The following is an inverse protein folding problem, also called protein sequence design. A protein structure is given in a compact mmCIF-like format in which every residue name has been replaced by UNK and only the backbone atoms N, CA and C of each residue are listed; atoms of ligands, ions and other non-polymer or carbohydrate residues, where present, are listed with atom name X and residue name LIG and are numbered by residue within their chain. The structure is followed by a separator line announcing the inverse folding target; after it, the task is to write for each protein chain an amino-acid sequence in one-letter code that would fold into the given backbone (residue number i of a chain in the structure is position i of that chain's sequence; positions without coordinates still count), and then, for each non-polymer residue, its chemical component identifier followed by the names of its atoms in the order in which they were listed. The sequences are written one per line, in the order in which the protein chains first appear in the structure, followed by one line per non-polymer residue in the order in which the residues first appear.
data_IF_773811280125
#
_entry.id   IF_773811280125
#
_cell.length_a   1.000
_cell.length_b   1.000
_cell.length_c   1.000
_cell.angle_alpha   90.00
_cell.angle_beta   90.00
_cell.angle_gamma   90.00
#
_symmetry.space_group_name_H-M   'P 1'
#
loop_
_entity.id
_entity.type
_entity.pdbx_description
1 polymer ?
#
# COMPACT_ATOMS: atom_id res chain seq x y z
N UNK A 1 8.50 6.97 10.11
CA UNK A 1 7.44 6.55 10.12
C UNK A 1 6.45 7.15 11.16
N UNK A 2 5.29 7.67 11.06
CA UNK A 2 4.28 8.63 11.53
C UNK A 2 3.97 7.37 12.59
N UNK A 3 3.76 6.63 12.76
CA UNK A 3 3.04 5.24 13.57
C UNK A 3 4.28 5.30 14.89
N UNK A 4 5.35 5.59 14.18
CA UNK A 4 6.41 5.72 15.18
C UNK A 4 6.18 6.66 16.37
N UNK A 5 5.56 7.58 16.44
CA UNK A 5 4.87 8.53 17.34
C UNK A 5 3.98 8.40 18.20
N UNK A 6 3.32 7.82 17.79
CA UNK A 6 1.63 7.25 18.85
C UNK A 6 2.40 6.93 20.51
N UNK A 7 1.75 7.44 20.89
CA UNK A 7 2.14 7.76 22.93
C UNK A 7 2.71 6.46 23.55
N UNK A 8 1.47 5.30 22.82
CA UNK A 8 1.25 3.68 23.74
C UNK A 8 1.50 2.84 22.32
N UNK A 9 2.55 2.98 21.52
CA UNK A 9 2.45 2.44 20.07
C UNK A 9 2.82 0.75 20.54
N UNK A 10 4.04 0.76 21.72
CA UNK A 10 4.14 -1.03 22.08
C UNK A 10 2.56 -1.30 22.20
N UNK A 11 1.42 -1.09 23.61
CA UNK A 11 0.21 -1.75 23.33
C UNK A 11 -0.69 -2.15 21.97
N UNK A 12 -0.49 -1.33 20.98
CA UNK A 12 -0.51 -1.46 19.30
C UNK A 12 -0.22 -2.77 18.65
N UNK A 13 1.44 -2.79 18.80
CA UNK A 13 1.95 -3.78 18.47
C UNK A 13 2.04 -5.13 19.38
N UNK A 14 1.76 -5.18 20.75
CA UNK A 14 0.96 -6.23 21.47
C UNK A 14 -0.18 -6.99 20.89
N UNK A 15 -1.25 -5.93 20.89
CA UNK A 15 -2.47 -6.06 20.39
C UNK A 15 -2.46 -7.20 19.02
N UNK A 16 -1.68 -6.82 18.05
CA UNK A 16 -0.76 -7.53 16.96
C UNK A 16 -0.65 -8.39 17.07
N UNK A 17 0.14 -8.51 17.94
CA UNK A 17 0.59 -10.31 18.31
C UNK A 17 -0.50 -10.78 18.70
N UNK A 18 -0.91 -9.96 19.29
CA UNK A 18 -2.46 -11.32 20.42
C UNK A 18 -3.53 -11.68 19.03
N UNK A 19 -3.21 -11.04 17.97
CA UNK A 19 -4.20 -11.86 17.07
C UNK A 19 -3.90 -12.15 15.93
N UNK A 20 -2.23 -12.64 16.20
CA UNK A 20 -1.80 -13.47 15.38
C UNK A 20 -1.16 -12.49 13.60
N UNK A 21 -0.96 -10.79 14.09
CA UNK A 21 -0.62 -10.19 12.88
C UNK A 21 1.27 -10.37 13.10
N UNK A 22 1.87 -10.42 11.65
CA UNK A 22 3.31 -10.24 11.94
C UNK A 22 2.83 -8.54 11.66
N UNK A 23 3.80 -7.69 12.03
CA UNK A 23 4.20 -6.41 11.74
C UNK A 23 5.48 -6.27 11.46
N UNK A 24 5.38 -4.80 10.76
CA UNK A 24 6.96 -4.14 10.29
C UNK A 24 6.78 -2.99 9.97
N UNK A 25 7.52 -1.99 10.24
CA UNK A 25 7.55 -0.43 10.16
C UNK A 25 8.87 -0.52 8.36
N UNK A 26 7.81 -0.31 7.33
CA UNK A 26 8.20 -0.23 6.17
C UNK A 26 9.40 0.86 5.82
N UNK A 27 9.91 1.04 4.47
CA UNK A 27 10.90 1.94 4.52
C UNK A 27 10.67 2.98 3.51
N UNK A 28 9.10 2.95 3.18
CA UNK A 28 8.19 4.18 2.87
C UNK A 28 7.64 4.95 3.81
N UNK A 29 7.11 5.77 3.77
CA UNK A 29 6.37 6.98 4.60
C UNK A 29 4.95 6.21 4.84
N UNK A 30 3.85 7.25 5.16
CA UNK A 30 2.57 7.14 5.44
C UNK A 30 2.41 6.17 7.20
N UNK A 31 1.13 6.07 7.13
CA UNK A 31 0.40 5.18 8.20
C UNK A 31 0.24 3.73 7.55
N UNK A 32 -0.18 2.96 9.05
CA UNK A 32 -0.49 1.57 8.65
C UNK A 32 -1.38 1.32 7.93
N UNK A 33 -0.81 -0.28 7.22
CA UNK A 33 -1.78 -0.82 6.30
C UNK A 33 -1.80 -2.40 6.33
N UNK A 34 -3.26 -2.73 6.01
CA UNK A 34 -3.01 -4.15 6.89
C UNK A 34 -3.29 -5.21 5.19
N UNK A 35 -2.13 -6.16 5.42
CA UNK A 35 -2.12 -6.97 3.95
C UNK A 35 -2.66 -8.51 4.22
N UNK A 36 -3.50 -9.29 3.82
CA UNK A 36 -3.81 -10.47 3.56
C UNK A 36 -4.00 -10.91 2.35
N UNK A 37 -4.34 -12.30 2.15
CA UNK A 37 -4.13 -13.12 0.89
C UNK A 37 -5.37 -12.47 -0.32
N UNK A 38 -6.61 -11.61 0.32
CA UNK A 38 -7.27 -10.96 -0.44
C UNK A 38 -6.88 -9.42 -1.28
N UNK A 39 -5.78 -9.07 -0.72
CA UNK A 39 -4.86 -7.95 -1.02
C UNK A 39 -3.94 -8.13 -2.17
N UNK A 40 -4.24 -7.12 -2.95
CA UNK A 40 -2.61 -7.27 -4.12
C UNK A 40 -2.12 -6.13 -3.93
N UNK A 41 -0.80 -6.36 -4.21
CA UNK A 41 0.39 -4.97 -4.14
C UNK A 41 0.56 -4.90 -5.90
N UNK A 42 1.04 -4.05 -6.23
CA UNK A 42 1.29 -3.41 -7.27
C UNK A 42 2.50 -2.01 -7.38
N UNK A 43 3.68 -2.21 -7.69
CA UNK A 43 4.81 -1.86 -8.58
C UNK A 43 5.37 -1.05 -9.56
N UNK A 44 5.34 -0.02 -9.68
CA UNK A 44 5.58 0.30 -11.04
C UNK A 44 6.72 1.09 -10.92
N UNK A 45 8.02 0.65 -11.80
CA UNK A 45 9.58 1.59 -11.33
C UNK A 45 9.70 2.10 -12.79
N UNK A 46 10.04 3.10 -12.46
CA UNK A 46 10.04 4.13 -13.62
C UNK A 46 11.45 4.87 -13.63
N UNK A 47 12.03 4.91 -15.00
CA UNK A 47 13.28 6.12 -14.69
C UNK A 47 12.80 7.57 -14.72
N UNK A 48 13.77 7.85 -14.42
CA UNK A 48 14.09 9.44 -15.39
C UNK A 48 13.07 10.04 -14.28
N UNK A 49 13.01 10.38 -12.73
CA UNK A 49 12.76 10.70 -12.40
C UNK A 49 12.56 12.44 -12.03
N UNK A 50 13.69 13.29 -12.43
CA UNK A 50 13.69 14.33 -12.53
C UNK A 50 12.81 14.92 -13.60
N UNK A 51 12.53 14.72 -14.49
CA UNK A 51 11.41 14.64 -15.87
C UNK A 51 9.81 13.88 -15.62
N UNK A 52 9.67 13.39 -13.82
CA UNK A 52 8.23 13.12 -14.29
C UNK A 52 8.21 13.26 -12.71
N UNK A 53 7.17 14.54 -12.70
CA UNK A 53 6.33 15.17 -12.06
C UNK A 53 5.76 14.11 -10.72
N UNK A 54 5.46 14.65 -9.50
CA UNK A 54 4.76 13.70 -8.52
C UNK A 54 3.55 13.49 -8.45
N UNK A 55 2.90 14.16 -9.60
CA UNK A 55 1.06 14.17 -9.91
C UNK A 55 1.08 12.87 -11.21
N UNK A 56 1.95 13.51 -12.11
CA UNK A 56 1.92 12.32 -12.97
C UNK A 56 2.18 10.93 -13.04
N UNK A 57 3.32 10.97 -12.21
CA UNK A 57 3.42 9.22 -11.34
C UNK A 57 2.29 8.87 -10.73
N UNK A 58 1.67 9.50 -9.49
CA UNK A 58 0.03 9.07 -9.58
C UNK A 58 -0.79 8.51 -10.44
N UNK A 59 -0.94 9.17 -11.43
CA UNK A 59 -2.06 9.34 -12.24
C UNK A 59 -1.57 8.26 -13.23
N UNK A 60 -0.15 7.85 -13.74
CA UNK A 60 -0.18 6.39 -14.06
C UNK A 60 -0.19 5.26 -13.34
N UNK A 61 -0.56 5.22 -12.07
CA UNK A 61 -1.02 4.44 -11.20
C UNK A 61 -2.80 4.31 -11.42
N UNK A 62 -3.45 5.55 -11.41
CA UNK A 62 -4.54 5.49 -11.69
C UNK A 62 -5.21 5.11 -12.89
N UNK A 63 -4.37 5.50 -13.70
CA UNK A 63 -5.17 5.39 -15.06
C UNK A 63 -5.00 4.00 -15.49
N UNK A 64 -4.18 3.61 -14.65
CA UNK A 64 -3.66 1.78 -14.90
C UNK A 64 -4.69 0.71 -14.40
N UNK A 65 -5.37 1.21 -13.06
CA UNK A 65 -6.07 0.87 -12.06
C UNK A 65 -7.49 1.13 -12.89
N UNK A 66 -8.13 2.59 -13.39
CA UNK A 66 -9.23 2.50 -13.64
C UNK A 66 -9.08 1.78 -15.23
N UNK A 67 -8.54 1.56 -16.21
CA UNK A 67 -8.55 1.07 -17.36
C UNK A 67 -8.95 -0.86 -16.95
N UNK A 68 -8.13 -1.22 -16.23
CA UNK A 68 -8.26 -2.34 -15.89
C UNK A 68 -9.38 -2.56 -15.10
N UNK A 69 -10.39 -2.12 -14.08
CA UNK A 69 -11.38 -2.42 -13.18
C UNK A 69 -12.74 -1.69 -13.91
N UNK A 70 -12.31 -0.35 -13.67
CA UNK A 70 -13.92 0.04 -13.90
C UNK A 70 -13.48 1.96 -14.45
N UNK A 71 -14.08 2.39 -15.07
CA UNK A 71 -14.73 3.99 -15.35
C UNK A 71 -14.84 4.79 -14.28
N UNK A 72 -15.79 4.14 -13.40
CA UNK A 72 -16.04 4.64 -11.81
C UNK A 72 -15.30 4.88 -10.98
N UNK A 73 -13.96 4.17 -11.16
CA UNK A 73 -12.63 4.60 -10.38
C UNK A 73 -12.67 5.70 -10.05
N UNK A 74 -12.67 6.85 -9.29
CA UNK A 74 -12.44 7.78 -8.77
C UNK A 74 -10.93 8.37 -8.01
N UNK A 75 -10.27 9.36 -8.08
CA UNK A 75 -9.23 9.56 -6.71
C UNK A 75 -9.37 10.90 -6.15
N UNK A 76 -9.13 10.22 -4.92
CA UNK A 76 -9.18 11.55 -3.99
C UNK A 76 -9.02 11.28 -2.56
N UNK A 77 -8.66 11.84 -1.33
CA UNK A 77 -8.46 11.88 -0.10
C UNK A 77 -9.93 10.97 0.63
N UNK A 78 -10.00 9.32 0.77
CA UNK A 78 -10.87 9.12 1.86
C UNK A 78 -10.56 9.45 3.17
N UNK A 79 -10.60 10.47 3.84
CA UNK A 79 -10.15 11.08 5.07
C UNK A 79 -10.19 10.43 6.63
N UNK A 80 -11.47 9.57 6.52
CA UNK A 80 -12.11 8.49 7.72
C UNK A 80 -11.50 7.00 7.18
N UNK A 81 -10.49 6.47 6.35
CA UNK A 81 -9.91 5.16 5.87
C UNK A 81 -8.86 5.37 6.65
N UNK A 82 -8.12 3.29 6.77
CA UNK A 82 -7.18 4.00 7.31
C UNK A 82 -5.73 4.23 6.05
N UNK A 83 -4.97 4.44 6.93
CA UNK A 83 -3.69 5.00 5.59
C UNK A 83 -4.49 6.37 4.87
N UNK A 84 -5.33 7.10 5.16
CA UNK A 84 -5.32 7.97 4.11
C UNK A 84 -4.75 8.74 3.34
N UNK A 85 -4.51 9.01 2.15
CA UNK A 85 -3.72 9.65 0.85
C UNK A 85 -4.25 10.34 -0.09
N UNK A 86 -4.11 11.54 -0.74
CA UNK A 86 -4.58 12.74 -1.97
C UNK A 86 -4.76 11.81 -3.09
N UNK A 87 -4.22 10.53 -2.80
CA UNK A 87 -4.70 9.62 -4.17
C UNK A 87 -4.90 8.49 -3.60
N UNK A 88 -5.86 8.02 -3.07
CA UNK A 88 -6.83 7.16 -2.92
C UNK A 88 -7.72 7.18 -3.55
N UNK A 89 -8.07 5.53 -4.00
CA UNK A 89 -8.90 4.89 -5.71
C UNK A 89 -9.98 4.40 -4.52
N UNK A 90 -11.35 5.41 -5.08
CA UNK A 90 -12.44 4.73 -4.58
C UNK A 90 -13.41 4.63 -5.67
N UNK A 91 -14.62 4.13 -5.69
CA UNK A 91 -15.76 3.43 -6.42
C UNK A 91 -17.07 3.76 -5.06
N UNK A 92 -17.78 4.90 -5.46
CA UNK A 92 -18.90 5.73 -4.55
C UNK A 92 -18.73 5.68 -3.52
N UNK A 93 -17.45 6.29 -2.97
CA UNK A 93 -16.71 7.31 -2.10
C UNK A 93 -16.40 6.38 -1.43
N UNK A 94 -16.24 4.60 -1.40
CA UNK A 94 -15.65 3.84 -0.27
C UNK A 94 -13.96 3.73 -1.32
N UNK A 95 -13.18 3.75 -0.31
CA UNK A 95 -11.65 3.47 -0.60
C UNK A 95 -11.33 1.94 -1.11
N UNK A 96 -11.08 1.30 -1.82
CA UNK A 96 -10.57 0.15 -2.24
C UNK A 96 -9.30 -0.15 -2.28
N UNK A 97 -8.54 1.37 -2.88
CA UNK A 97 -6.71 1.35 -2.66
C UNK A 97 -6.10 2.83 -2.82
N UNK A 98 -4.83 2.49 -2.01
CA UNK A 98 -4.12 3.89 -1.65
C UNK A 98 -2.69 3.54 -2.36
N UNK A 99 -2.41 5.03 -3.11
CA UNK A 99 -1.24 4.64 -3.84
C UNK A 99 -0.30 5.61 -3.05
N UNK A 100 1.28 5.30 -2.53
CA UNK A 100 2.31 6.09 -2.47
C UNK A 100 3.49 6.20 -3.51
N UNK A 101 4.47 6.38 -3.45
CA UNK A 101 5.36 6.71 -4.41
C UNK A 101 6.79 6.95 -3.12
N UNK A 102 7.56 6.12 -3.77
CA UNK A 102 9.43 6.07 -3.22
C UNK A 102 9.90 6.83 -4.70
N UNK A 103 10.83 7.43 -3.96
CA UNK A 103 11.99 8.44 -5.28
C UNK A 103 13.16 8.43 -4.67
N UNK A 104 14.10 7.71 -5.76
CA UNK A 104 15.46 7.16 -5.18
C UNK A 104 16.48 7.08 -6.15
N UNK A 105 17.51 7.84 -6.42
CA UNK A 105 18.80 8.04 -7.36
C UNK A 105 17.59 8.57 -8.40
N UNK A 106 17.93 7.85 -9.83
CA UNK A 106 17.10 8.41 -11.28
C UNK A 106 15.83 7.32 -11.31
N UNK A 107 14.87 7.22 -10.14
CA UNK A 107 13.62 6.24 -10.55
C UNK A 107 12.89 6.84 -9.25
N UNK A 108 11.24 6.47 -10.02
CA UNK A 108 10.14 6.16 -9.18
C UNK A 108 9.55 5.04 -9.13
N UNK A 109 9.50 4.67 -7.74
CA UNK A 109 8.47 3.48 -7.55
C UNK A 109 7.17 3.94 -6.65
N UNK A 110 6.18 3.64 -8.30
CA UNK A 110 4.63 4.10 -7.57
C UNK A 110 4.30 2.58 -7.04
N UNK A 111 3.58 2.34 -5.68
CA UNK A 111 3.34 1.80 -5.30
C UNK A 111 1.43 1.52 -4.76
N UNK A 112 0.96 0.91 -5.51
CA UNK A 112 -0.46 0.71 -5.36
C UNK A 112 -1.12 -0.75 -3.95
N UNK A 113 -1.35 0.01 -2.98
CA UNK A 113 -1.93 -1.11 -2.34
C UNK A 113 -3.59 -1.58 -2.62
N UNK A 114 -4.13 -2.54 -2.56
CA UNK A 114 -5.40 -2.98 -3.46
C UNK A 114 -6.16 -3.88 -2.69
N UNK A 115 -7.43 -3.36 -2.24
CA UNK A 115 -8.46 -4.69 -1.85
C UNK A 115 -9.32 -5.10 -2.48
N UNK A 116 -8.56 -6.37 -2.65
CA UNK A 116 -9.13 -7.40 -3.74
C UNK A 116 -11.03 -7.71 -3.62
N UNK A 117 -10.68 -8.70 -2.58
CA UNK A 117 -11.50 -9.54 -1.65
C UNK A 117 -11.42 -9.74 -0.07
N UNK A 118 -12.73 -10.64 0.42
CA UNK A 118 -12.01 -10.93 2.15
C UNK A 118 -12.98 -10.12 2.73
N UNK A 119 -12.43 -9.98 4.02
CA UNK A 119 -12.97 -8.91 4.65
C UNK A 119 -12.91 -7.86 5.14
N UNK A 120 -13.10 -6.65 4.63
CA UNK A 120 -12.48 -5.40 4.85
C UNK A 120 -13.06 -4.80 6.44
N UNK A 121 -14.17 -4.90 6.50
CA UNK A 121 -14.56 -4.50 7.69
C UNK A 121 -13.78 -4.84 8.84
N UNK A 122 -13.05 -6.00 8.71
CA UNK A 122 -12.04 -6.54 9.49
C UNK A 122 -10.86 -6.21 9.59
N UNK A 123 -10.53 -5.52 8.23
CA UNK A 123 -9.16 -4.87 8.64
C UNK A 123 -9.67 -2.97 9.10
N UNK A 124 -10.34 -2.50 8.84
CA UNK A 124 -10.82 -1.28 8.80
C UNK A 124 -10.51 -1.83 10.25
N UNK A 125 -11.72 -2.31 10.88
CA UNK A 125 -11.27 -2.90 12.23
C UNK A 125 -10.31 -3.10 13.59
N UNK A 126 -9.62 -3.86 12.38
CA UNK A 126 -8.02 -3.75 13.38
C UNK A 126 -7.43 -2.77 13.26
N UNK A 127 -7.12 -1.73 12.59
CA UNK A 127 -6.42 -0.47 12.40
C UNK A 127 -7.36 0.49 13.10
N UNK A 128 -8.39 0.32 13.79
CA UNK A 128 -9.41 0.90 14.20
C UNK A 128 -8.72 0.77 15.75
N UNK A 129 -8.84 -0.70 16.20
CA UNK A 129 -8.48 -1.09 17.60
C UNK A 129 -7.32 -0.58 17.55
N UNK A 130 -5.83 -0.57 16.75
CA UNK A 130 -4.44 -0.05 16.68
C UNK A 130 -4.32 1.28 17.08
N UNK A 131 -5.21 2.23 16.49
CA UNK A 131 -5.13 3.53 16.56
C UNK A 131 -5.25 3.73 18.19
N UNK A 132 -6.66 3.32 18.19
CA UNK A 132 -7.36 3.73 19.75
C UNK A 132 -6.55 2.95 20.89
N UNK A 133 -5.98 1.77 21.33
CA UNK A 133 -5.03 1.47 21.85
C UNK A 133 -3.61 2.37 21.62
N UNK A 134 -3.33 2.62 21.62
CA UNK A 134 -1.93 3.40 20.72
C UNK A 134 -2.08 4.29 21.68
N UNK A 135 -3.18 4.91 22.05
CA UNK A 135 -3.36 6.38 22.03
C UNK A 135 -2.86 7.36 21.51
N UNK A 136 -3.92 7.47 20.14
CA UNK A 136 -3.34 8.42 19.40
C UNK A 136 -3.42 10.28 19.73
N UNK A 137 -2.72 10.71 19.59
CA UNK A 137 -2.97 12.56 20.17
C UNK A 137 -3.71 13.58 19.48
N UNK A 138 -4.78 13.01 19.92
CA UNK A 138 -6.05 14.09 19.46
C UNK A 138 -5.51 15.61 18.76
N UNK A 139 -5.01 16.08 19.29
CA UNK A 139 -4.38 17.70 19.09
C UNK A 139 -3.18 17.47 18.67
N UNK A 140 -2.35 16.95 17.96
CA UNK A 140 -0.82 16.90 17.17
C UNK A 140 -0.99 17.28 15.78
N UNK A 141 0.17 18.08 15.33
CA UNK A 141 0.39 18.34 13.88
C UNK A 141 -0.06 16.99 13.02
N UNK A 142 -0.02 15.63 13.78
CA UNK A 142 0.19 14.61 12.89
C UNK A 142 -1.94 14.06 13.22
N UNK A 143 -2.39 13.99 12.19
CA UNK A 143 -3.66 13.39 12.45
C UNK A 143 -3.99 12.00 12.16
N UNK A 144 -3.93 10.90 12.80
CA UNK A 144 -4.35 9.96 12.71
C UNK A 144 -5.68 9.72 12.65
N UNK A 145 -6.18 8.51 11.86
CA UNK A 145 -7.34 8.68 11.21
C UNK A 145 -8.71 7.89 11.99
N UNK A 146 -9.79 8.66 12.26
CA UNK A 146 -10.60 8.27 13.00
C UNK A 146 -11.62 7.52 11.94
N UNK A 147 -11.17 5.84 11.72
CA UNK A 147 -11.68 5.16 10.85
C UNK A 147 -13.20 4.67 10.87
N UNK A 148 -14.03 5.08 10.15
CA UNK A 148 -15.21 4.49 9.76
C UNK A 148 -15.27 3.05 9.17
N UNK A 149 -15.78 1.96 9.48
CA UNK A 149 -15.80 0.73 8.82
C UNK A 149 -16.63 0.54 7.69
N UNK A 150 -17.34 1.98 7.59
CA UNK A 150 -17.77 1.88 6.19
C UNK A 150 -17.20 2.66 4.92
N UNK A 151 -16.19 3.34 5.45
CA UNK A 151 -15.16 4.57 4.50
C UNK A 151 -14.09 3.88 3.29
N UNK A 152 -14.68 1.97 3.38
CA UNK A 152 -13.29 1.18 2.67
C UNK A 152 -14.48 -0.01 2.44
N UNK A 153 -13.95 -0.54 0.88
CA UNK A 153 -14.83 -1.57 0.71
C UNK A 153 -13.74 -2.38 -0.53
N UNK A 154 -13.39 -3.40 -0.53
CA UNK A 154 -13.35 -4.29 -1.49
C UNK A 154 -13.66 -4.18 -2.94
N UNK A 155 -12.86 -4.55 -3.69
CA UNK A 155 -13.02 -4.11 -5.08
C UNK A 155 -14.24 -5.44 -5.64
N UNK A 156 -13.95 -6.20 -5.42
CA UNK A 156 -15.19 -7.23 -5.88
C UNK A 156 -16.83 -7.12 -5.32
N UNK A 157 -16.48 -6.36 -4.20
CA UNK A 157 -18.06 -5.94 -3.75
C UNK A 157 -18.05 -4.63 -4.80
N UNK A 158 -17.56 -4.05 -4.50
CA UNK A 158 -17.81 -2.54 -5.23
C UNK A 158 -18.09 -2.89 -7.00
N UNK A 159 -17.59 -3.66 -7.47
CA UNK A 159 -17.97 -3.94 -8.85
C UNK A 159 -18.94 -5.12 -8.68
N UNK A 160 -19.87 -5.39 -7.85
CA UNK A 160 -20.87 -6.68 -7.53
C UNK A 160 -20.41 -7.72 -8.64
N UNK A 161 -18.85 -8.83 -8.57
CA UNK A 161 -18.77 -9.31 -9.38
C UNK A 161 -17.72 -10.06 -8.34
N UNK A 162 -17.41 -11.52 -8.12
CA UNK A 162 -16.32 -11.92 -8.04
C UNK A 162 -14.70 -12.05 -8.92
N UNK A 163 -13.95 -11.54 -7.72
CA UNK A 163 -12.94 -11.22 -8.41
C UNK A 163 -11.57 -11.71 -6.89
N UNK A 164 -10.45 -12.73 -7.77
CA UNK A 164 -9.46 -13.06 -7.16
C UNK A 164 -8.18 -12.24 -7.00
N UNK A 165 -7.48 -11.95 -6.19
CA UNK A 165 -6.15 -12.05 -6.47
C UNK A 165 -5.27 -11.85 -7.84
N UNK A 166 -5.23 -12.90 -8.26
CA UNK A 166 -4.92 -13.96 -9.84
C UNK A 166 -5.85 -12.81 -11.04
N UNK A 167 -7.26 -13.07 -10.64
CA UNK A 167 -7.45 -12.24 -11.64
C UNK A 167 -7.09 -11.05 -12.18
N UNK A 168 -7.11 -10.21 -10.93
CA UNK A 168 -7.07 -8.46 -10.55
C UNK A 168 -5.56 -8.67 -11.34
N UNK A 169 -4.64 -9.35 -10.98
CA UNK A 169 -3.09 -9.39 -11.73
C UNK A 169 -3.20 -9.59 -13.35
N UNK A 170 -3.96 -10.35 -13.67
CA UNK A 170 -4.17 -10.30 -14.87
C UNK A 170 -4.53 -9.37 -15.49
N UNK A 171 -6.09 -9.16 -14.80
CA UNK A 171 -6.37 -7.93 -15.68
C UNK A 171 -5.40 -6.32 -15.64
N UNK A 172 -4.48 -6.51 -15.28
CA UNK A 172 -3.44 -5.42 -15.29
C UNK A 172 -2.81 -5.59 -16.09
N UNK A 173 -2.18 -6.92 -16.19
CA UNK A 173 -1.35 -7.47 -17.49
C UNK A 173 -1.95 -7.11 -18.57
N UNK A 174 -3.19 -7.00 -18.44
CA UNK A 174 -3.99 -7.18 -20.40
C UNK A 174 -3.80 -5.61 -20.52
N UNK A 175 -3.90 -4.61 -19.45
CA UNK A 175 -4.10 -3.57 -19.99
C UNK A 175 -2.82 -2.93 -20.25
N UNK A 176 -1.81 -3.76 -19.53
CA UNK A 176 -0.17 -3.02 -20.36
C UNK A 176 -0.02 -3.82 -21.28
N UNK A 177 -0.39 -4.89 -21.88
CA UNK A 177 -0.57 -5.75 -23.38
C UNK A 177 -1.29 -4.68 -24.13
N UNK A 178 -2.73 -4.31 -23.77
CA UNK A 178 -3.36 -3.44 -24.78
C UNK A 178 -2.70 -2.10 -24.63
N UNK A 179 -1.70 -1.58 -24.03
CA UNK A 179 -1.32 -0.24 -24.56
C UNK A 179 0.21 -0.38 -25.11
N UNK A 180 0.20 -2.07 -25.50
CA UNK A 180 1.59 -2.25 -26.15
C UNK A 180 2.73 -2.05 -25.26
N UNK A 181 2.90 -2.56 -24.13
CA UNK A 181 3.86 -2.44 -23.40
C UNK A 181 4.30 -4.27 -23.89
N UNK A 182 5.42 -4.92 -23.57
CA UNK A 182 6.00 -6.33 -23.45
C UNK A 182 6.14 -7.01 -22.46
N UNK A 183 5.81 -7.93 -22.03
CA UNK A 183 6.00 -9.01 -20.77
C UNK A 183 7.21 -9.58 -21.00
N UNK A 184 8.25 -8.70 -20.67
CA UNK A 184 9.45 -9.87 -20.33
C UNK A 184 9.82 -9.92 -18.71
N UNK A 185 9.69 -11.47 -18.87
CA UNK A 185 9.62 -12.32 -17.49
C UNK A 185 11.49 -12.77 -17.11
N UNK A 186 11.82 -12.86 -18.41
CA UNK A 186 13.14 -13.61 -18.56
C UNK A 186 14.56 -12.36 -17.99
N UNK A 187 14.00 -11.48 -19.16
CA UNK A 187 15.06 -10.40 -18.67
C UNK A 187 15.28 -10.05 -17.10
N UNK A 188 14.02 -9.90 -16.28
CA UNK A 188 13.90 -9.54 -14.89
C UNK A 188 14.17 -11.02 -13.72
N UNK A 189 14.65 -12.17 -14.45
CA UNK A 189 14.92 -13.15 -14.32
C UNK A 189 16.71 -12.95 -13.93
N UNK A 190 17.67 -12.55 -15.12
CA UNK A 190 18.60 -12.23 -15.14
C UNK A 190 19.14 -10.88 -14.10
N UNK A 191 18.36 -9.99 -14.57
CA UNK A 191 18.45 -8.70 -13.54
C UNK A 191 18.60 -9.37 -11.78
N UNK A 192 17.70 -9.76 -11.53
CA UNK A 192 17.42 -10.05 -9.90
C UNK A 192 18.24 -11.35 -9.44
N UNK A 193 19.26 -11.91 -10.56
CA UNK A 193 20.30 -12.72 -9.72
C UNK A 193 21.61 -11.57 -10.53
N UNK A 194 21.88 -11.07 -11.11
CA UNK A 194 22.74 -9.95 -10.95
C UNK A 194 23.22 -10.06 -9.75
N UNK A 195 24.59 -9.95 -9.73
CA UNK A 195 25.57 -9.27 -8.09
C UNK A 195 24.92 -7.84 -8.22
N UNK A 196 24.86 -6.60 -8.84
CA UNK A 196 24.44 -5.50 -8.43
C UNK A 196 22.93 -5.02 -7.48
N UNK A 197 22.03 -5.89 -8.26
CA UNK A 197 20.87 -6.14 -7.89
C UNK A 197 20.93 -6.81 -6.40
N UNK A 198 21.34 -8.03 -6.02
CA UNK A 198 21.77 -8.94 -5.26
C UNK A 198 22.02 -8.09 -3.72
N UNK A 199 23.51 -7.30 -4.24
CA UNK A 199 24.31 -6.35 -3.25
C UNK A 199 23.03 -5.33 -2.39
N UNK A 200 22.33 -4.60 -3.58
CA UNK A 200 21.61 -3.43 -3.31
C UNK A 200 20.24 -4.61 -2.60
N UNK A 201 19.79 -5.09 -2.85
CA UNK A 201 18.61 -6.03 -2.08
C UNK A 201 18.94 -6.30 -1.03
N UNK A 202 20.20 -7.09 -0.32
CA UNK A 202 20.56 -7.55 0.75
C UNK A 202 20.80 -6.68 1.48
N UNK A 203 21.24 -5.71 0.79
CA UNK A 203 21.66 -4.25 1.53
C UNK A 203 20.22 -3.77 2.47
N UNK A 204 19.40 -3.29 1.52
CA UNK A 204 18.44 -3.11 1.62
C UNK A 204 17.61 -3.47 2.85
N UNK A 205 17.62 -5.07 2.77
CA UNK A 205 16.95 -6.22 3.64
C UNK A 205 17.58 -6.15 4.69
N UNK A 206 19.26 -5.73 5.01
CA UNK A 206 19.61 -5.63 6.31
C UNK A 206 19.56 -4.90 7.05
N UNK A 207 19.39 -3.48 6.27
CA UNK A 207 18.54 -2.24 6.51
C UNK A 207 17.23 -2.20 7.55
N UNK A 208 16.34 -2.95 6.72
CA UNK A 208 14.96 -3.19 6.96
C UNK A 208 15.17 -4.20 8.80
N UNK A 209 15.52 -5.15 8.25
CA UNK A 209 15.70 -5.42 9.90
C UNK A 209 15.93 -5.18 10.92
N UNK A 210 17.32 -4.27 10.66
CA UNK A 210 18.26 -3.76 11.30
C UNK A 210 17.31 -2.67 12.15
N UNK A 211 16.38 -1.89 11.32
CA UNK A 211 15.16 -1.01 11.86
C UNK A 211 14.11 -1.72 12.90
N UNK A 212 13.61 -2.45 12.41
CA UNK A 212 12.92 -3.68 12.62
C UNK A 212 12.91 -4.41 13.83
N UNK A 213 14.30 -4.46 14.45
CA UNK A 213 14.68 -5.33 15.39
C UNK A 213 14.74 -3.99 16.48
N UNK A 214 15.24 -3.04 16.21
CA UNK A 214 14.84 -1.40 17.16
C UNK A 214 13.61 -1.49 17.17
N UNK A 215 12.62 -1.85 16.46
CA UNK A 215 11.73 -1.47 17.20
C UNK A 215 10.66 -2.58 18.27
N UNK A 216 11.43 -3.49 17.89
CA UNK A 216 11.30 -4.74 19.23
C UNK A 216 11.86 -4.67 20.26
N UNK A 217 12.69 -3.88 20.16
CA UNK A 217 13.66 -3.70 21.46
C UNK A 217 13.68 -2.33 22.28
N UNK A 218 12.60 -1.31 21.76
CA UNK A 218 12.37 -0.20 22.51
C UNK A 218 10.96 -0.51 23.47
N UNK A 219 11.26 -1.88 24.39
CA UNK A 219 10.32 -1.95 25.51
C UNK A 219 10.26 -1.08 26.80
#
# INVERSE_FOLDING_TARGET
MQDKRLNNLQSGLDMLSEKDYLFYLRNSGGLGVVTDEGILNCSLFLPDKDNLQIDDAYEKMYSLLKQAFSDKISTGEIINSYCPGTYDLSINGQKFAGISQRRAGNAVAIMAYISINGNQKKRSQLMRDFYEISNFPKHQRISYPDIDLGAMENLDSLLNKPLSTAQAEQKIINVLIDNKYEINREEFFIIQNSLPYREAYNHTLTDLIKRNKTLLEEK
#
